data_IF_906820153287
#
_entry.id   IF_906820153287
#
_cell.length_a   1.000
_cell.length_b   1.000
_cell.length_c   1.000
_cell.angle_alpha   90.00
_cell.angle_beta   90.00
_cell.angle_gamma   90.00
#
_symmetry.space_group_name_H-M   'P 1'
#
loop_
_entity.id
_entity.type
_entity.pdbx_description
1 polymer ?
#
# COMPACT_ATOMS: atom_id res chain seq x y z
N UNK A 1 -13.59 -34.02 31.01
CA UNK A 1 -13.70 -32.36 30.14
C UNK A 1 -12.01 -32.29 29.90
N UNK A 2 -12.22 -32.61 28.48
CA UNK A 2 -11.20 -32.55 27.40
C UNK A 2 -10.84 -30.97 27.60
N UNK A 3 -9.73 -30.94 27.75
CA UNK A 3 -9.19 -29.29 27.27
C UNK A 3 -9.21 -28.69 26.25
N UNK A 4 -9.12 -27.79 25.42
CA UNK A 4 -9.03 -27.19 24.13
C UNK A 4 -7.53 -26.54 23.97
N UNK A 5 -6.83 -26.84 23.17
CA UNK A 5 -5.46 -25.83 22.84
C UNK A 5 -5.92 -24.77 22.69
N UNK A 6 -5.35 -23.63 22.85
CA UNK A 6 -4.84 -22.18 22.98
C UNK A 6 -4.63 -21.62 21.77
N UNK A 7 -5.10 -21.57 20.79
CA UNK A 7 -4.88 -20.71 19.45
C UNK A 7 -3.65 -19.46 20.16
N UNK A 8 -2.66 -19.69 20.09
CA UNK A 8 -1.11 -18.86 20.23
C UNK A 8 -1.97 -17.83 18.80
N UNK A 9 -2.30 -16.50 19.26
CA UNK A 9 -2.40 -15.64 18.32
C UNK A 9 -0.82 -14.99 17.58
N UNK A 10 -0.77 -16.17 16.38
CA UNK A 10 0.51 -15.64 15.78
C UNK A 10 0.86 -14.20 15.56
N UNK A 11 1.70 -13.05 15.48
CA UNK A 11 1.59 -12.19 15.08
C UNK A 11 2.26 -12.55 13.42
N UNK A 12 1.87 -11.20 12.89
CA UNK A 12 2.30 -11.00 11.43
C UNK A 12 3.72 -10.57 11.72
N UNK A 13 4.67 -11.21 10.73
CA UNK A 13 6.27 -10.83 10.98
C UNK A 13 5.79 -9.34 9.95
N UNK A 14 7.24 -8.38 10.67
CA UNK A 14 7.46 -7.35 9.67
C UNK A 14 8.80 -7.77 8.89
N UNK A 15 8.91 -7.80 7.88
CA UNK A 15 10.43 -7.41 6.76
C UNK A 15 10.75 -6.49 6.33
N UNK A 16 12.22 -6.54 6.68
CA UNK A 16 13.03 -5.44 5.61
C UNK A 16 13.21 -6.18 4.67
N UNK A 17 14.51 -6.13 3.85
CA UNK A 17 15.02 -6.55 2.97
C UNK A 17 15.51 -7.48 3.22
N UNK A 18 15.41 -8.73 2.00
CA UNK A 18 15.71 -9.80 2.13
C UNK A 18 15.24 -10.53 3.02
N UNK A 19 14.01 -9.96 3.95
CA UNK A 19 13.58 -10.94 5.00
C UNK A 19 14.13 -11.35 6.39
N UNK A 20 14.67 -10.58 6.33
CA UNK A 20 16.02 -10.01 7.68
C UNK A 20 15.25 -8.74 8.31
N UNK A 21 15.33 -9.50 9.45
CA UNK A 21 14.84 -8.50 11.35
C UNK A 21 15.79 -7.07 10.91
N UNK A 22 16.70 -7.24 10.28
CA UNK A 22 17.64 -5.63 9.60
C UNK A 22 17.44 -4.91 9.28
N UNK A 23 17.16 -3.85 9.69
CA UNK A 23 16.29 -2.06 8.90
C UNK A 23 17.31 -1.98 7.42
N UNK A 24 16.16 -1.24 6.48
CA UNK A 24 17.27 -1.42 5.10
C UNK A 24 18.41 -0.35 5.12
N UNK A 25 19.60 -0.81 5.09
CA UNK A 25 20.76 -0.17 5.35
C UNK A 25 21.73 0.01 3.94
N UNK A 26 21.00 -0.08 2.51
CA UNK A 26 20.95 0.28 1.34
C UNK A 26 21.62 1.47 1.21
N UNK A 27 22.77 2.32 0.41
CA UNK A 27 22.81 3.18 0.10
C UNK A 27 21.87 4.47 -1.04
N UNK A 28 20.78 3.60 -1.68
CA UNK A 28 20.03 3.88 -2.42
C UNK A 28 18.62 4.28 -1.79
N UNK A 29 17.95 4.68 -1.83
CA UNK A 29 16.23 4.94 -1.62
C UNK A 29 15.60 3.39 -2.28
N UNK A 30 16.00 2.94 -3.34
CA UNK A 30 15.40 1.87 -3.62
C UNK A 30 16.17 0.68 -4.38
N UNK A 31 15.74 -0.41 -3.79
CA UNK A 31 16.30 -1.88 -4.39
C UNK A 31 15.65 -2.96 -5.45
N UNK A 32 16.07 -3.31 -6.50
CA UNK A 32 15.97 -3.99 -6.99
C UNK A 32 16.10 -5.47 -7.34
N UNK A 33 15.69 -6.81 -7.76
CA UNK A 33 16.13 -7.57 -7.85
C UNK A 33 15.13 -8.98 -8.27
N UNK A 34 15.75 -9.48 -9.53
CA UNK A 34 14.98 -10.70 -9.91
C UNK A 34 14.21 -11.58 -8.48
N UNK A 35 12.64 -12.23 -9.03
CA UNK A 35 11.78 -12.75 -8.51
C UNK A 35 12.22 -13.98 -7.97
N UNK A 36 12.67 -14.68 -9.07
CA UNK A 36 13.50 -15.90 -9.00
C UNK A 36 14.33 -15.86 -7.82
N UNK A 37 15.42 -14.88 -7.76
CA UNK A 37 16.37 -15.16 -6.69
C UNK A 37 15.70 -15.09 -5.39
N UNK A 38 14.98 -13.68 -5.29
CA UNK A 38 14.08 -14.30 -3.38
C UNK A 38 13.11 -15.15 -3.81
N UNK A 39 12.63 -15.60 -4.64
CA UNK A 39 11.44 -16.50 -4.64
C UNK A 39 12.36 -18.03 -4.11
N UNK A 40 13.01 -18.32 -4.77
CA UNK A 40 13.73 -19.61 -4.30
C UNK A 40 14.42 -20.03 -3.29
N UNK A 41 14.61 -19.11 -2.52
CA UNK A 41 15.04 -19.03 -1.10
C UNK A 41 14.55 -19.44 -0.01
N UNK A 42 13.29 -19.23 -0.27
CA UNK A 42 11.96 -19.17 0.73
C UNK A 42 10.39 -20.39 -0.18
N UNK A 43 11.31 -21.62 -0.69
CA UNK A 43 10.96 -22.25 -1.53
C UNK A 43 9.57 -22.29 -2.28
N UNK A 44 9.65 -20.51 -2.89
CA UNK A 44 8.77 -19.89 -3.75
C UNK A 44 7.54 -19.44 -2.93
N UNK A 45 7.63 -20.14 -1.94
CA UNK A 45 6.41 -19.37 -0.73
C UNK A 45 7.10 -18.10 0.33
N UNK A 46 6.59 -16.92 -0.02
CA UNK A 46 6.78 -15.86 0.76
C UNK A 46 5.44 -15.78 1.69
N UNK A 47 5.96 -16.10 3.27
CA UNK A 47 4.88 -16.21 4.15
C UNK A 47 3.86 -14.51 4.51
N UNK A 48 2.67 -14.62 4.97
CA UNK A 48 2.08 -13.40 5.36
C UNK A 48 3.25 -12.28 6.12
N UNK A 49 3.21 -11.21 5.30
CA UNK A 49 4.34 -10.30 6.12
C UNK A 49 3.96 -8.90 5.73
N UNK A 50 4.35 -7.64 6.58
CA UNK A 50 4.16 -6.19 5.77
C UNK A 50 5.38 -6.19 6.18
N UNK A 51 5.35 -4.55 5.19
CA UNK A 51 6.93 -3.80 5.12
C UNK A 51 6.12 -2.70 5.83
N UNK A 52 6.97 -2.06 6.91
CA UNK A 52 6.64 -1.24 7.65
C UNK A 52 6.37 0.45 6.60
N UNK A 53 7.50 0.36 6.04
CA UNK A 53 8.59 1.71 5.61
C UNK A 53 8.53 1.51 4.29
N UNK A 54 8.15 0.43 3.48
CA UNK A 54 8.72 -0.02 1.91
C UNK A 54 7.36 0.15 0.93
N UNK A 55 7.51 0.65 0.24
CA UNK A 55 6.30 0.42 -0.98
C UNK A 55 7.03 -0.95 -2.00
N UNK A 56 6.37 -1.57 -2.34
CA UNK A 56 6.92 -2.33 -2.95
C UNK A 56 5.86 -2.78 -4.72
N UNK A 57 6.84 -3.01 -5.81
CA UNK A 57 6.04 -2.94 -7.53
C UNK A 57 7.06 -3.98 -8.08
N UNK A 58 6.04 -5.02 -8.04
CA UNK A 58 6.56 -6.60 -8.86
C UNK A 58 6.06 -5.99 -10.39
N UNK A 59 6.79 -6.58 -11.20
CA UNK A 59 6.84 -6.80 -12.74
C UNK A 59 7.20 -8.73 -12.84
N UNK A 60 5.94 -9.18 -13.10
CA UNK A 60 6.14 -10.84 -13.61
C UNK A 60 6.25 -11.07 -15.37
N UNK A 61 7.30 -11.07 -15.45
CA UNK A 61 7.07 -11.49 -17.14
C UNK A 61 6.37 -12.75 -17.31
N UNK A 62 6.77 -13.87 -16.40
CA UNK A 62 6.29 -14.78 -17.04
C UNK A 62 5.75 -15.86 -15.60
N UNK A 63 4.88 -16.98 -15.64
CA UNK A 63 4.74 -17.94 -14.37
C UNK A 63 3.69 -17.31 -14.31
N UNK A 64 3.02 -17.78 -12.68
CA UNK A 64 1.70 -17.26 -12.11
C UNK A 64 1.88 -17.14 -10.70
N UNK A 65 1.19 -16.58 -9.76
CA UNK A 65 1.38 -16.31 -8.39
C UNK A 65 0.33 -16.52 -7.64
N UNK A 66 0.01 -16.63 -6.74
CA UNK A 66 -1.06 -17.08 -6.06
C UNK A 66 -0.29 -15.52 -4.34
N UNK A 67 -1.52 -14.48 -4.67
CA UNK A 67 -1.30 -13.51 -2.93
C UNK A 67 -2.08 -13.33 -2.30
N UNK A 68 -2.23 -13.20 -1.50
CA UNK A 68 -2.70 -13.33 0.16
C UNK A 68 -2.85 -11.63 0.41
N UNK A 69 -3.44 -11.17 0.85
CA UNK A 69 -4.04 -9.33 1.00
C UNK A 69 -5.73 -8.76 1.74
N UNK A 70 -5.52 -8.30 2.71
CA UNK A 70 -6.38 -7.95 3.08
C UNK A 70 -7.88 -9.23 3.48
N UNK A 71 -7.25 -9.91 3.41
CA UNK A 71 -7.95 -11.74 4.44
C UNK A 71 -8.96 -11.90 2.75
N UNK A 72 -8.27 -11.61 1.33
CA UNK A 72 -8.06 -12.25 -0.15
C UNK A 72 -7.30 -13.17 -0.35
N UNK A 73 -7.48 -13.58 -1.22
CA UNK A 73 -6.67 -14.54 -2.29
C UNK A 73 -6.74 -14.69 -3.70
N UNK A 74 -5.76 -13.84 -4.14
CA UNK A 74 -6.20 -13.66 -5.87
C UNK A 74 -4.52 -14.75 -6.67
N UNK A 75 -5.47 -15.75 -7.51
CA UNK A 75 -4.61 -15.79 -8.38
C UNK A 75 -4.52 -15.01 -9.58
N UNK A 76 -3.06 -14.51 -10.25
CA UNK A 76 -2.92 -14.03 -11.68
C UNK A 76 -1.92 -14.83 -12.17
N UNK A 77 -2.45 -14.64 -13.55
CA UNK A 77 -1.36 -14.66 -14.57
C UNK A 77 -0.42 -14.28 -15.05
N UNK A 78 0.86 -14.05 -15.37
CA UNK A 78 1.64 -13.22 -16.26
C UNK A 78 1.45 -13.11 -17.52
N UNK A 79 1.55 -11.73 -18.35
CA UNK A 79 2.30 -10.69 -17.66
C UNK A 79 1.15 -9.61 -16.57
N UNK A 80 2.31 -9.80 -15.61
CA UNK A 80 1.41 -8.78 -14.52
C UNK A 80 2.22 -7.76 -14.18
N UNK A 81 1.55 -6.35 -13.09
CA UNK A 81 2.21 -5.98 -12.61
C UNK A 81 1.40 -5.34 -11.12
N UNK A 82 2.16 -5.84 -10.04
CA UNK A 82 1.72 -5.55 -8.52
C UNK A 82 2.07 -4.28 -7.78
N UNK A 83 1.89 -3.81 -7.70
CA UNK A 83 1.52 -2.56 -6.46
C UNK A 83 1.19 -2.91 -5.24
N UNK A 84 2.01 -2.97 -4.03
CA UNK A 84 1.72 -2.61 -2.73
C UNK A 84 2.53 -1.61 -2.04
N UNK A 85 1.30 -0.92 -1.14
CA UNK A 85 2.03 0.10 -0.44
C UNK A 85 2.40 -0.19 1.26
N UNK A 86 3.28 0.59 1.48
CA UNK A 86 3.45 0.08 3.38
C UNK A 86 2.17 -0.36 4.16
N UNK A 87 2.01 -0.78 5.04
CA UNK A 87 1.64 -1.48 6.09
C UNK A 87 0.26 -2.37 5.74
N UNK A 88 0.29 -3.12 4.15
CA UNK A 88 -0.34 -3.63 3.67
C UNK A 88 0.65 -5.28 4.04
N UNK A 89 -0.48 -5.80 4.99
CA UNK A 89 -0.16 -7.57 5.44
C UNK A 89 -0.34 -8.46 4.27
N UNK A 90 0.66 -8.80 3.31
CA UNK A 90 0.48 -9.49 2.07
C UNK A 90 1.80 -10.77 2.54
N UNK A 91 1.36 -11.47 1.11
CA UNK A 91 2.22 -13.06 0.82
C UNK A 91 2.26 -13.61 -0.29
N UNK A 92 3.05 -14.48 -0.49
CA UNK A 92 2.52 -14.63 -2.18
C UNK A 92 3.37 -16.36 -2.31
N UNK A 93 2.51 -16.84 -3.15
CA UNK A 93 3.04 -18.69 -3.57
C UNK A 93 3.19 -18.09 -5.14
N UNK A 94 4.34 -18.11 -5.15
CA UNK A 94 4.93 -18.39 -6.78
C UNK A 94 5.14 -19.35 -7.50
N UNK A 95 4.90 -19.45 -8.86
CA UNK A 95 5.07 -20.67 -9.86
C UNK A 95 6.90 -20.75 -9.75
N UNK A 96 7.72 -22.14 -9.65
CA UNK A 96 9.06 -22.49 -9.81
C UNK A 96 9.92 -21.48 -11.24
N UNK A 97 8.61 -21.31 -12.22
CA UNK A 97 8.66 -20.41 -13.49
C UNK A 97 8.68 -19.43 -13.60
N UNK A 98 8.60 -18.89 -12.53
CA UNK A 98 8.45 -17.28 -12.37
C UNK A 98 9.85 -16.45 -12.89
N UNK A 99 9.53 -15.44 -13.60
CA UNK A 99 10.19 -14.55 -14.38
C UNK A 99 9.88 -13.45 -14.31
N UNK A 100 10.88 -12.23 -13.56
CA UNK A 100 10.49 -11.00 -13.55
C UNK A 100 11.30 -9.89 -12.48
N UNK A 101 11.15 -8.88 -11.91
CA UNK A 101 11.49 -8.38 -10.86
C UNK A 101 10.58 -7.89 -9.67
N UNK A 102 11.25 -7.73 -8.41
CA UNK A 102 10.64 -6.75 -7.28
C UNK A 102 11.70 -5.89 -7.41
N UNK A 103 10.94 -4.75 -6.72
CA UNK A 103 11.20 -3.37 -6.61
C UNK A 103 10.99 -2.76 -5.38
N UNK A 104 11.75 -2.32 -4.28
CA UNK A 104 10.98 -2.16 -3.41
C UNK A 104 11.90 0.08 -2.82
N UNK A 105 10.71 0.50 -2.55
CA UNK A 105 11.23 1.82 -2.46
C UNK A 105 10.85 2.65 -1.33
N UNK A 106 12.21 3.38 -0.87
CA UNK A 106 11.37 3.65 0.83
C UNK A 106 10.28 4.87 0.61
N UNK A 107 9.36 4.96 1.43
CA UNK A 107 8.15 5.63 1.53
C UNK A 107 8.34 7.32 1.15
N UNK A 108 9.56 7.58 2.08
CA UNK A 108 9.96 8.87 2.45
C UNK A 108 10.26 9.37 0.92
N UNK A 109 11.35 8.54 -0.31
CA UNK A 109 11.80 9.20 -1.22
C UNK A 109 10.41 8.69 -2.59
N UNK A 110 9.81 7.75 -2.07
CA UNK A 110 8.74 7.61 -3.23
C UNK A 110 7.40 8.67 -2.86
N UNK A 111 7.29 8.95 -2.07
CA UNK A 111 6.58 10.57 -1.29
C UNK A 111 7.25 11.80 -2.18
N UNK A 112 8.31 12.00 -1.80
CA UNK A 112 9.37 12.92 -2.58
C UNK A 112 9.37 12.82 -3.76
N UNK A 113 9.54 11.80 -4.99
CA UNK A 113 9.84 11.45 -5.82
C UNK A 113 8.37 11.58 -7.00
N UNK A 114 7.08 11.34 -6.37
CA UNK A 114 5.80 11.21 -6.76
C UNK A 114 5.17 12.58 -6.35
N UNK A 115 6.04 13.62 -6.04
CA UNK A 115 5.48 15.29 -5.50
C UNK A 115 4.66 15.92 -6.93
N UNK A 116 4.90 15.16 -7.74
CA UNK A 116 4.27 15.76 -8.90
C UNK A 116 3.02 15.86 -8.86
N UNK A 117 2.09 14.76 -8.48
CA UNK A 117 0.37 14.29 -8.93
C UNK A 117 -0.16 14.42 -7.39
N UNK A 118 -0.67 14.72 -6.93
CA UNK A 118 -1.55 14.46 -6.04
C UNK A 118 -2.93 13.37 -6.42
N UNK A 119 -3.27 13.23 -7.51
CA UNK A 119 -4.05 12.75 -8.21
C UNK A 119 -3.12 11.25 -8.45
N UNK A 120 -1.94 11.29 -8.70
CA UNK A 120 -1.12 10.53 -8.95
C UNK A 120 -0.73 9.45 -7.21
N UNK A 121 -0.65 10.53 -6.67
CA UNK A 121 -0.09 9.43 -5.35
C UNK A 121 -1.92 8.57 -4.77
N UNK A 122 -2.69 9.42 -4.90
CA UNK A 122 -3.92 8.66 -4.22
C UNK A 122 -4.34 7.32 -5.16
N UNK A 123 -3.85 7.32 -6.40
CA UNK A 123 -4.20 6.02 -7.21
C UNK A 123 -3.54 4.75 -6.88
N UNK A 124 -2.12 4.87 -6.10
CA UNK A 124 -1.75 4.05 -5.61
C UNK A 124 -1.05 3.72 -3.91
N UNK A 125 -2.48 4.08 -3.31
CA UNK A 125 -2.56 3.95 -2.43
C UNK A 125 -3.21 2.61 -1.42
N UNK A 126 -3.78 1.75 -2.86
CA UNK A 126 -4.42 0.45 -2.32
C UNK A 126 -3.01 -0.49 -3.03
N UNK A 127 -3.30 -1.95 -2.82
CA UNK A 127 -3.17 -2.98 -3.55
C UNK A 127 -3.94 -2.63 -5.01
N UNK A 128 -3.17 -2.63 -5.91
CA UNK A 128 -3.15 -2.69 -7.37
C UNK A 128 -2.42 -4.29 -7.76
N UNK A 129 -3.11 -5.00 -8.62
CA UNK A 129 -2.83 -6.11 -9.53
C UNK A 129 -3.50 -6.10 -10.52
N UNK A 130 -2.81 -5.90 -12.01
CA UNK A 130 -3.07 -6.01 -13.02
C UNK A 130 -2.12 -6.96 -14.17
N UNK A 131 -2.77 -7.99 -13.82
CA UNK A 131 -2.37 -9.41 -14.67
C UNK A 131 -3.17 -10.22 -16.09
N UNK A 132 -2.73 -11.00 -16.89
CA UNK A 132 -3.73 -11.37 -18.14
C UNK A 132 -3.77 -10.64 -18.52
N UNK A 133 -4.75 -10.30 -19.28
CA UNK A 133 -5.58 -9.37 -20.05
C UNK A 133 -5.65 -8.13 -19.81
N UNK A 134 -5.47 -7.74 -18.05
CA UNK A 134 -5.36 -6.18 -17.36
C UNK A 134 -4.24 -5.86 -17.66
N UNK A 135 -3.19 -6.83 -17.80
CA UNK A 135 -1.91 -7.07 -17.61
C UNK A 135 -0.62 -5.59 -18.85
N UNK A 136 0.58 -5.66 -18.20
CA UNK A 136 1.38 -4.73 -19.18
C UNK A 136 1.19 -5.79 -20.34
N UNK A 137 1.37 -4.61 -21.71
CA UNK A 137 1.63 -5.55 -23.15
C UNK A 137 3.14 -4.87 -23.51
N UNK A 138 3.81 -5.19 -24.34
CA UNK A 138 4.78 -4.90 -24.86
C UNK A 138 5.19 -3.12 -25.10
N UNK A 139 3.90 -2.52 -25.80
CA UNK A 139 3.77 -1.33 -26.15
C UNK A 139 3.71 -0.45 -24.75
N UNK A 140 3.16 -0.88 -23.66
CA UNK A 140 3.65 -0.13 -22.48
C UNK A 140 4.73 0.24 -21.90
N UNK A 141 6.08 -0.54 -22.40
CA UNK A 141 7.35 -0.72 -22.38
C UNK A 141 7.70 -0.97 -20.56
N UNK A 142 7.23 -1.63 -20.02
CA UNK A 142 7.16 -1.73 -18.53
C UNK A 142 8.36 -2.88 -18.49
N UNK A 143 8.86 -4.29 -19.60
CA UNK A 143 10.16 -4.58 -18.72
C UNK A 143 11.11 -3.72 -18.97
N UNK A 144 10.95 -2.95 -20.38
CA UNK A 144 12.05 -2.07 -20.60
C UNK A 144 12.69 -1.21 -19.11
N UNK A 145 11.76 -0.67 -19.06
CA UNK A 145 11.85 0.45 -17.82
C UNK A 145 12.21 -0.31 -16.35
N UNK A 146 11.81 -1.06 -16.18
CA UNK A 146 12.74 -2.67 -14.72
C UNK A 146 13.80 -2.75 -15.00
N UNK A 147 14.45 -3.16 -16.98
CA UNK A 147 16.05 -3.48 -17.47
C UNK A 147 16.13 -2.31 -17.35
N UNK A 148 15.81 -1.09 -17.18
CA UNK A 148 16.37 0.04 -16.96
C UNK A 148 16.87 0.11 -15.40
N UNK A 149 16.05 0.06 -14.93
CA UNK A 149 16.10 0.26 -12.90
C UNK A 149 17.51 -0.93 -12.65
N UNK A 150 17.13 -1.76 -13.20
CA UNK A 150 18.21 -2.62 -13.02
C UNK A 150 19.87 -2.69 -13.28
N UNK A 151 19.51 -1.75 -14.78
CA UNK A 151 21.07 -1.46 -15.13
C UNK A 151 21.66 -0.50 -14.34
N UNK A 152 20.95 0.49 -14.04
CA UNK A 152 21.30 1.27 -13.18
C UNK A 152 21.29 1.32 -11.76
N UNK A 153 21.15 0.35 -11.28
CA UNK A 153 21.11 -0.16 -9.66
C UNK A 153 22.25 -0.78 -9.57
N UNK A 154 22.86 -1.55 -11.09
CA UNK A 154 23.99 -2.38 -10.47
C UNK A 154 25.29 -1.56 -10.82
N UNK A 155 25.35 -0.26 -11.39
CA UNK A 155 26.30 0.64 -11.79
C UNK A 155 26.24 1.83 -10.73
N UNK A 156 26.97 1.56 -9.60
CA UNK A 156 27.13 2.68 -8.45
C UNK A 156 27.83 3.77 -9.06
N UNK A 157 28.50 4.19 -9.52
CA UNK A 157 29.70 4.96 -10.09
C UNK A 157 28.94 5.96 -11.61
N UNK A 158 27.95 5.32 -12.10
CA UNK A 158 27.38 5.93 -13.18
C UNK A 158 26.85 7.63 -13.06
N UNK A 159 27.34 8.50 -13.70
CA UNK A 159 26.60 9.68 -13.40
C UNK A 159 25.30 9.93 -14.05
N UNK A 160 24.43 10.39 -13.37
CA UNK A 160 22.93 10.31 -13.86
C UNK A 160 22.53 8.97 -13.25
N UNK A 161 23.01 8.17 -12.70
CA UNK A 161 21.72 7.20 -12.21
C UNK A 161 20.69 7.27 -11.38
N UNK A 162 20.68 8.26 -10.45
CA UNK A 162 19.57 8.45 -9.46
C UNK A 162 18.50 9.10 -10.56
N UNK A 163 19.02 9.99 -11.09
CA UNK A 163 17.46 10.42 -12.27
C UNK A 163 16.86 9.39 -13.00
N UNK A 164 17.65 8.71 -13.61
CA UNK A 164 17.43 7.29 -14.13
C UNK A 164 16.79 6.73 -14.11
N UNK A 165 17.21 6.17 -12.44
CA UNK A 165 16.09 5.30 -11.85
C UNK A 165 14.85 5.73 -11.31
N UNK A 166 14.94 7.35 -10.59
CA UNK A 166 13.83 7.75 -10.59
C UNK A 166 13.14 8.40 -11.88
N UNK A 167 13.31 8.52 -12.73
CA UNK A 167 12.64 8.40 -14.08
C UNK A 167 12.03 7.09 -14.64
N UNK A 168 12.28 6.34 -14.21
CA UNK A 168 12.02 4.63 -15.09
C UNK A 168 10.76 4.22 -13.82
N UNK A 169 11.08 4.75 -12.66
CA UNK A 169 10.33 4.57 -11.38
C UNK A 169 9.17 5.10 -11.97
N UNK A 170 8.79 6.43 -11.91
CA UNK A 170 7.96 7.71 -12.21
C UNK A 170 7.00 7.41 -13.44
N UNK A 171 7.50 6.62 -14.42
CA UNK A 171 7.00 6.28 -15.85
C UNK A 171 6.07 4.75 -15.29
N UNK A 172 6.64 3.92 -14.29
CA UNK A 172 5.70 3.15 -14.06
C UNK A 172 4.77 3.26 -13.19
N UNK A 173 4.82 4.33 -11.81
CA UNK A 173 4.28 4.41 -11.70
C UNK A 173 2.90 5.47 -11.95
N UNK A 174 3.19 6.24 -13.59
CA UNK A 174 2.26 6.41 -14.24
C UNK A 174 1.06 5.76 -15.09
N UNK A 175 2.21 4.58 -15.35
CA UNK A 175 1.01 3.82 -15.87
C UNK A 175 0.45 2.77 -15.02
N UNK A 176 0.61 2.55 -13.66
CA UNK A 176 -0.24 2.25 -12.64
C UNK A 176 -1.47 3.11 -12.36
N UNK A 177 -1.03 4.47 -12.57
CA UNK A 177 -2.22 5.05 -11.82
C UNK A 177 -3.28 5.85 -12.82
N UNK A 178 -2.49 5.34 -14.31
CA UNK A 178 -3.73 5.63 -15.25
C UNK A 178 -4.44 4.45 -15.29
N UNK A 179 -4.07 2.91 -15.18
CA UNK A 179 -4.54 1.74 -15.36
C UNK A 179 -5.70 1.74 -14.25
N UNK A 180 -5.20 1.88 -12.89
CA UNK A 180 -6.23 2.26 -11.65
C UNK A 180 -7.33 2.74 -12.15
N UNK A 181 -6.90 4.20 -12.86
CA UNK A 181 -8.01 5.03 -13.14
C UNK A 181 -9.44 4.85 -14.22
N UNK A 182 -8.34 4.21 -15.13
CA UNK A 182 -9.21 3.51 -16.22
C UNK A 182 -10.40 2.52 -15.81
N UNK A 183 -9.63 1.30 -14.40
CA UNK A 183 -10.51 0.58 -13.90
C UNK A 183 -11.45 0.93 -13.16
N UNK A 184 -11.29 2.21 -12.18
CA UNK A 184 -12.33 3.02 -11.69
C UNK A 184 -13.18 3.30 -12.53
N UNK A 185 -13.12 4.08 -13.55
CA UNK A 185 -13.92 4.51 -14.75
C UNK A 185 -14.72 3.52 -15.04
N UNK A 186 -13.99 2.07 -15.60
CA UNK A 186 -15.15 1.14 -16.68
C UNK A 186 -15.99 0.82 -15.31
N UNK A 187 -15.76 0.45 -13.95
CA UNK A 187 -16.39 -0.15 -12.69
C UNK A 187 -17.49 0.86 -12.49
N UNK A 188 -16.81 2.36 -12.67
CA UNK A 188 -18.23 3.28 -12.61
C UNK A 188 -19.14 3.28 -14.18
N UNK A 189 -18.92 2.81 -14.93
CA UNK A 189 -19.23 2.54 -16.19
C UNK A 189 -20.06 1.14 -15.89
N UNK A 190 -20.12 0.22 -15.33
CA UNK A 190 -20.14 -1.00 -15.08
C UNK A 190 -21.42 -1.24 -13.97
N UNK A 191 -20.91 -0.44 -12.68
CA UNK A 191 -21.85 -0.74 -11.67
C UNK A 191 -22.81 1.05 -11.60
N UNK A 192 -23.99 0.87 -11.62
CA UNK A 192 -24.88 1.65 -11.60
C UNK A 192 -24.41 2.75 -10.53
N UNK A 193 -25.33 4.04 -11.06
CA UNK A 193 -24.94 5.51 -10.13
C UNK A 193 -24.95 5.81 -8.86
N UNK A 194 -25.03 4.45 -8.13
CA UNK A 194 -24.73 4.16 -6.81
C UNK A 194 -23.12 3.49 -6.32
N UNK A 195 -22.54 3.25 -7.19
CA UNK A 195 -20.82 3.15 -7.06
C UNK A 195 -20.50 4.29 -7.44
N UNK A 196 -20.60 4.84 -8.59
CA UNK A 196 -20.04 6.08 -8.65
C UNK A 196 -20.13 6.96 -7.88
N UNK A 197 -21.23 7.23 -6.86
CA UNK A 197 -21.43 8.24 -5.82
C UNK A 197 -20.36 7.63 -4.14
N UNK A 198 -20.13 6.23 -4.28
CA UNK A 198 -19.16 5.83 -3.68
C UNK A 198 -17.91 6.12 -3.76
N UNK A 199 -17.16 5.73 -5.30
CA UNK A 199 -16.01 6.61 -5.23
C UNK A 199 -15.87 7.84 -5.25
N UNK A 200 -16.64 8.91 -5.96
CA UNK A 200 -16.51 10.10 -5.46
C UNK A 200 -16.41 10.54 -3.77
N UNK A 201 -17.64 9.90 -3.32
CA UNK A 201 -17.07 9.86 -1.64
C UNK A 201 -15.91 9.48 -0.94
N UNK A 202 -15.27 7.89 -1.70
CA UNK A 202 -13.42 8.05 -1.28
C UNK A 202 -12.85 9.35 -1.58
N UNK A 203 -13.03 9.73 -3.16
CA UNK A 203 -12.20 10.81 -3.35
C UNK A 203 -12.47 12.35 -2.50
N UNK A 204 -13.48 12.40 -2.26
CA UNK A 204 -13.72 13.94 -1.51
C UNK A 204 -13.16 13.06 0.07
N UNK A 205 -13.30 12.18 0.78
CA UNK A 205 -12.71 11.67 2.28
C UNK A 205 -10.83 11.51 2.02
N UNK A 206 -10.63 11.16 0.68
CA UNK A 206 -8.79 11.23 0.73
C UNK A 206 -8.49 12.85 0.57
N UNK A 207 -9.10 13.46 0.25
CA UNK A 207 -9.31 15.18 0.10
C UNK A 207 -9.26 15.55 1.86
N UNK A 208 -10.40 15.27 2.41
CA UNK A 208 -10.54 15.98 3.56
C UNK A 208 -10.32 15.31 4.89
N UNK A 209 -9.95 14.19 4.82
CA UNK A 209 -9.73 13.76 5.90
C UNK A 209 -9.38 14.02 7.27
N UNK A 210 -8.46 14.90 6.82
CA UNK A 210 -7.43 15.84 7.86
C UNK A 210 -8.67 17.12 8.63
N UNK A 211 -9.27 17.20 7.89
CA UNK A 211 -10.21 18.65 8.04
C UNK A 211 -11.11 17.96 8.71
N UNK A 212 -11.35 16.59 9.48
CA UNK A 212 -12.47 15.49 9.86
C UNK A 212 -13.93 16.33 9.52
N UNK A 213 -14.18 16.48 7.93
CA UNK A 213 -15.54 16.72 7.35
C UNK A 213 -16.56 16.21 8.20
N UNK A 214 -17.29 16.27 8.98
CA UNK A 214 -19.04 15.82 9.24
C UNK A 214 -19.69 15.08 8.00
N UNK A 215 -20.04 13.92 8.04
CA UNK A 215 -20.95 13.14 6.66
C UNK A 215 -21.73 13.87 6.16
N UNK A 216 -22.32 15.00 6.78
CA UNK A 216 -23.37 16.56 5.34
C UNK A 216 -22.59 16.96 4.77
N UNK A 217 -21.66 17.10 4.90
CA UNK A 217 -20.34 17.39 4.28
C UNK A 217 -20.50 16.97 2.54
N UNK A 218 -20.05 15.62 2.86
CA UNK A 218 -19.60 14.53 1.90
C UNK A 218 -21.04 14.51 1.17
N UNK A 219 -22.15 14.02 1.78
CA UNK A 219 -23.27 14.05 1.46
C UNK A 219 -23.77 15.51 0.49
N UNK A 220 -23.55 16.80 0.83
CA UNK A 220 -23.93 17.59 0.38
C UNK A 220 -22.85 18.03 -1.32
N UNK A 221 -21.66 17.56 -1.07
CA UNK A 221 -20.80 17.75 -2.24
C UNK A 221 -21.43 16.55 -3.14
N UNK A 222 -21.58 15.73 -3.13
CA UNK A 222 -22.57 14.50 -3.67
C UNK A 222 -23.91 14.51 -3.97
N UNK A 223 -24.46 15.87 -3.76
CA UNK A 223 -26.14 16.24 -4.27
C UNK A 223 -27.01 15.25 -2.90
N UNK A 224 -26.88 14.48 -2.34
CA UNK A 224 -27.42 13.23 -1.55
C UNK A 224 -27.67 13.52 0.02
N UNK A 225 -28.58 12.55 0.32
CA UNK A 225 -28.52 12.76 1.86
C UNK A 225 -27.70 12.07 2.93
N UNK A 226 -27.55 12.05 3.66
CA UNK A 226 -26.30 11.30 4.60
C UNK A 226 -26.57 9.55 4.83
N UNK A 227 -28.31 9.85 4.88
CA UNK A 227 -28.92 8.34 5.24
C UNK A 227 -28.64 7.45 3.92
N UNK A 228 -28.48 8.16 2.52
CA UNK A 228 -28.60 7.72 1.21
C UNK A 228 -26.89 7.15 0.96
N UNK A 229 -25.82 8.36 1.72
CA UNK A 229 -24.59 7.93 1.19
C UNK A 229 -24.50 6.73 2.09
N UNK A 230 -24.43 6.49 3.43
CA UNK A 230 -24.51 5.63 4.49
C UNK A 230 -24.94 4.30 3.92
N UNK A 231 -25.96 4.35 3.36
CA UNK A 231 -26.76 3.16 2.60
C UNK A 231 -25.97 2.35 1.39
N UNK A 232 -25.46 3.88 0.25
CA UNK A 232 -25.01 3.55 -0.80
C UNK A 232 -23.21 2.60 -0.04
N UNK A 233 -22.98 3.26 0.68
CA UNK A 233 -21.34 2.63 1.59
C UNK A 233 -22.09 1.39 1.54
N UNK A 234 -22.90 0.82 2.74
CA UNK A 234 -23.00 -0.23 3.23
C UNK A 234 -23.25 -1.45 1.89
N UNK A 235 -24.17 -0.69 0.66
CA UNK A 235 -24.45 -1.73 -0.03
C UNK A 235 -23.14 -2.25 -0.65
N UNK A 236 -22.90 -1.27 -1.28
CA UNK A 236 -21.41 -1.41 -2.51
C UNK A 236 -19.82 -2.11 -1.68
N UNK A 237 -19.90 -1.64 -0.46
CA UNK A 237 -18.66 -2.17 0.31
C UNK A 237 -18.89 -2.71 1.77
N UNK A 238 -20.18 -3.05 2.24
CA UNK A 238 -20.11 -3.48 3.48
C UNK A 238 -19.97 -2.80 4.60
N UNK A 239 -19.30 -1.41 4.11
CA UNK A 239 -19.12 -0.55 5.61
C UNK A 239 -19.83 0.27 4.96
N UNK A 240 -20.33 1.47 6.56
CA UNK A 240 -20.65 2.41 6.72
C UNK A 240 -19.88 3.66 5.91
N UNK A 241 -20.24 4.72 5.94
CA UNK A 241 -19.63 5.92 5.08
C UNK A 241 -18.90 6.21 6.20
N UNK A 242 -18.84 6.42 7.55
CA UNK A 242 -18.10 6.63 9.09
C UNK A 242 -16.94 5.80 9.12
N UNK A 243 -17.35 4.16 8.96
CA UNK A 243 -16.16 3.39 8.95
C UNK A 243 -15.12 3.80 7.95
N UNK A 244 -15.25 4.21 6.16
CA UNK A 244 -14.85 4.62 5.54
C UNK A 244 -13.95 5.47 5.56
N UNK A 245 -14.04 6.91 6.33
CA UNK A 245 -13.44 7.97 7.09
C UNK A 245 -12.91 7.34 7.97
N UNK A 246 -13.01 6.60 9.07
CA UNK A 246 -12.17 6.27 10.05
C UNK A 246 -10.84 5.28 9.52
N UNK A 247 -11.55 4.40 8.31
CA UNK A 247 -10.28 3.40 7.63
C UNK A 247 -8.99 4.52 7.38
N UNK A 248 -9.29 5.37 6.33
CA UNK A 248 -8.38 6.37 5.79
C UNK A 248 -7.51 7.09 6.72
N UNK A 249 -8.26 7.57 7.70
CA UNK A 249 -7.46 8.54 8.78
C UNK A 249 -6.65 7.61 9.67
N UNK A 250 -7.08 6.56 9.78
CA UNK A 250 -6.13 5.27 10.35
C UNK A 250 -5.25 5.07 9.66
N UNK A 251 -5.27 4.63 8.77
CA UNK A 251 -4.28 4.26 7.97
C UNK A 251 -2.76 5.76 7.41
N UNK A 252 -3.28 6.98 7.59
CA UNK A 252 -2.37 7.59 7.34
C UNK A 252 -1.61 7.91 9.16
N UNK A 253 -2.31 7.89 10.58
CA UNK A 253 -2.23 7.56 11.63
C UNK A 253 -0.92 6.80 11.78
N UNK A 254 -1.07 5.41 11.25
CA UNK A 254 -0.36 4.03 11.16
C UNK A 254 1.07 4.91 10.40
N UNK A 255 1.07 5.30 9.39
CA UNK A 255 1.90 5.71 8.37
C UNK A 255 2.21 7.07 9.20
N UNK A 256 2.07 7.85 9.82
CA UNK A 256 2.95 8.66 10.76
C UNK A 256 3.51 8.20 11.52
N UNK A 257 3.14 7.57 12.50
CA UNK A 257 3.53 7.05 13.91
C UNK A 257 4.67 5.99 13.91
N UNK A 258 5.15 5.46 12.02
CA UNK A 258 6.23 5.35 11.87
C UNK A 258 7.23 6.00 11.51
N UNK A 259 6.98 7.19 10.46
CA UNK A 259 7.69 7.80 10.06
C UNK A 259 7.98 9.31 10.41
N UNK A 260 7.09 9.67 11.01
CA UNK A 260 7.15 11.29 11.93
C UNK A 260 7.67 10.97 13.32
N UNK A 261 8.87 12.01 13.01
CA UNK A 261 9.39 12.34 14.87
C UNK A 261 8.33 13.02 15.74
N UNK A 262 7.42 13.50 14.97
CA UNK A 262 6.46 14.43 15.87
C UNK A 262 5.64 13.74 17.40
N UNK A 263 5.07 14.55 17.75
CA UNK A 263 4.69 14.07 19.01
C UNK A 263 3.16 13.22 18.89
N UNK A 264 2.72 12.49 19.70
CA UNK A 264 1.56 11.62 19.37
C UNK A 264 0.27 12.78 19.34
N UNK A 265 0.69 13.73 20.33
CA UNK A 265 0.06 15.18 20.32
C UNK A 265 0.04 15.77 19.10
N UNK A 266 1.07 16.33 18.34
CA UNK A 266 1.04 16.91 17.18
C UNK A 266 0.51 16.24 15.61
N UNK A 267 0.77 15.06 15.81
CA UNK A 267 0.19 14.09 15.11
C UNK A 267 -1.75 14.32 15.00
N UNK A 268 -1.96 14.24 16.30
CA UNK A 268 -3.80 14.36 16.27
C UNK A 268 -4.32 15.20 15.90
N UNK A 269 -3.55 16.79 16.39
CA UNK A 269 -3.52 17.68 15.90
C UNK A 269 -3.37 18.04 14.14
N UNK A 270 -2.48 17.40 13.36
CA UNK A 270 -2.48 17.61 12.22
C UNK A 270 -3.59 16.60 11.18
N UNK A 271 -4.15 15.65 12.09
CA UNK A 271 -5.56 14.80 11.45
C UNK A 271 -6.48 15.00 12.02
N UNK A 272 -6.47 16.58 12.61
CA UNK A 272 -7.58 17.10 12.82
C UNK A 272 -8.07 17.11 13.97
N UNK A 273 -7.57 16.13 14.48
CA UNK A 273 -8.32 15.82 16.06
C UNK A 273 -8.12 17.12 16.99
N UNK A 274 -9.05 17.69 17.70
CA UNK A 274 -8.80 18.69 18.56
C UNK A 274 -8.46 18.54 20.07
N UNK A 275 -8.50 17.08 20.26
CA UNK A 275 -8.11 16.66 21.36
C UNK A 275 -6.89 15.72 21.05
N UNK A 276 -5.37 15.43 21.83
CA UNK A 276 -5.07 13.88 21.61
C UNK A 276 -5.49 13.06 22.73
N UNK A 277 -6.05 12.98 23.28
CA UNK A 277 -6.90 12.27 24.35
C UNK A 277 -7.92 11.64 23.62
N UNK A 278 -9.14 12.22 22.81
CA UNK A 278 -9.92 11.61 21.97
C UNK A 278 -9.25 11.01 20.94
N UNK A 279 -7.71 11.77 19.91
CA UNK A 279 -7.09 10.68 19.23
C UNK A 279 -6.99 9.23 19.05
N UNK A 280 -6.13 9.36 20.73
CA UNK A 280 -5.46 8.20 21.29
C UNK A 280 -6.54 6.88 21.71
N UNK A 281 -7.72 7.61 21.99
CA UNK A 281 -9.03 6.37 22.16
C UNK A 281 -9.29 6.23 20.73
N UNK A 282 -9.23 6.50 20.26
CA UNK A 282 -9.83 6.65 18.40
C UNK A 282 -9.27 5.55 17.90
N UNK A 283 -7.61 5.98 18.22
CA UNK A 283 -6.57 4.56 17.62
C UNK A 283 -6.46 3.04 18.32
N UNK A 284 -7.00 3.21 19.23
CA UNK A 284 -6.64 2.38 20.48
C UNK A 284 -8.07 1.01 20.15
N UNK A 285 -9.20 1.92 19.83
CA UNK A 285 -10.34 1.03 19.82
C UNK A 285 -10.60 0.44 18.19
N UNK A 286 -9.79 0.98 17.12
CA UNK A 286 -9.53 0.70 16.10
C UNK A 286 -8.37 -0.51 15.84
N UNK A 287 -7.35 0.00 16.40
CA UNK A 287 -5.81 -0.91 16.27
C UNK A 287 -5.90 -1.67 17.48
N UNK A 288 -6.13 -1.58 18.55
CA UNK A 288 -6.22 -2.41 19.70
C UNK A 288 -5.02 -2.03 20.43
N UNK A 289 -4.29 -1.77 19.89
CA UNK A 289 -3.37 -0.73 21.10
C UNK A 289 -3.34 0.38 20.67
N UNK A 290 -2.95 1.36 21.71
CA UNK A 290 -2.36 2.94 21.75
C UNK A 290 -1.68 3.39 20.65
N UNK A 291 -1.73 4.48 20.21
CA UNK A 291 -0.61 4.99 19.49
C UNK A 291 0.65 4.93 19.81
N UNK A 292 1.12 5.45 21.22
CA UNK A 292 2.32 4.52 21.67
C UNK A 292 3.07 3.23 21.80
N UNK A 293 2.13 2.48 22.13
CA UNK A 293 2.78 1.01 22.00
C UNK A 293 2.66 0.67 20.65
N UNK A 294 1.89 1.33 19.76
CA UNK A 294 2.04 0.71 18.09
C UNK A 294 3.22 1.36 18.12
N UNK A 295 3.32 2.74 17.87
CA UNK A 295 5.10 3.32 17.58
C UNK A 295 6.21 2.80 18.31
N UNK A 296 5.93 2.58 19.53
CA UNK A 296 7.01 1.34 20.38
C UNK A 296 6.92 0.18 19.89
N UNK A 297 6.19 -0.51 19.44
CA UNK A 297 6.68 -2.00 18.87
C UNK A 297 7.19 -2.00 17.56
N UNK A 298 6.67 -1.27 16.39
CA UNK A 298 7.74 -0.68 15.22
C UNK A 298 8.99 -0.72 15.40
N UNK A 299 9.11 0.63 16.56
CA UNK A 299 10.30 1.14 16.82
C UNK A 299 11.20 -0.03 17.23
N UNK A 300 10.74 -0.87 18.15
CA UNK A 300 11.65 -2.31 18.58
C UNK A 300 11.19 -3.32 17.26
N UNK A 301 10.87 -3.45 16.85
CA UNK A 301 11.10 -4.29 15.52
C UNK A 301 11.85 -3.57 14.65
N UNK A 302 12.22 -2.46 14.43
CA UNK A 302 13.27 -1.53 14.08
C UNK A 302 14.14 -1.76 14.72
N UNK A 303 14.52 -1.50 16.08
CA UNK A 303 15.91 -1.90 16.57
C UNK A 303 16.85 -2.60 17.25
N UNK A 304 15.54 -3.99 17.06
CA UNK A 304 16.07 -5.37 17.65
C UNK A 304 16.97 -5.86 16.04
N UNK A 305 16.53 -4.87 15.30
CA UNK A 305 17.39 -4.82 13.85
C UNK A 305 18.88 -4.96 13.74
N UNK A 306 18.92 -3.87 15.09
CA UNK A 306 20.75 -3.06 15.00
C UNK A 306 22.02 -4.29 16.35
N UNK A 307 21.23 -5.17 16.68
CA UNK A 307 22.46 -6.05 17.70
C UNK A 307 22.20 -7.05 16.87
#
# INVERSE_FOLDING_TARGET
MVDKPDRKKKSVPVYDLFGEEKGWQAPDPIHIEPLSVRSSTYDWEIPVHFHDSLYQVMFVKSGHFVTHFDGREVEVQAPAVVSIPPLIVHGFSWSPDVDGYVLMVQSSAFSEWLMASERLQQAVTSVLIFGGEEGPTPEDGIDFMFQKLVEEFGRLERQGRQLAMRSALGMVMVWLARKEMKSLAVSAAVEEKSSLRVRQFRDLVNVHFKSQKPLSFYARELGITTTHLNNLCREVTKKSALEIVHERIMLEAKRRLIYATVSVSEMAYDLGFNDPGYFSRFFKRNAGISPYAYRKNVQSELSTSDT
#
